data_IF_279367599583
#
_entry.id   IF_279367599583
#
_cell.length_a   1.000
_cell.length_b   1.000
_cell.length_c   1.000
_cell.angle_alpha   90.00
_cell.angle_beta   90.00
_cell.angle_gamma   90.00
#
_symmetry.space_group_name_H-M   'P 1'
#
loop_
_entity.id
_entity.type
_entity.pdbx_description
1 polymer ?
#
# COMPACT_ATOMS: atom_id res chain seq x y z
N UNK A 1 -2.78 33.03 13.51
CA UNK A 1 -3.11 31.33 12.79
C UNK A 1 -3.62 30.78 13.93
N UNK A 2 -4.45 30.20 14.07
CA UNK A 2 -4.88 28.89 15.05
C UNK A 2 -3.94 27.71 15.26
N UNK A 3 -2.97 27.79 16.15
CA UNK A 3 -2.23 26.33 16.18
C UNK A 3 -2.47 25.27 16.92
N UNK A 4 -4.01 25.27 17.22
CA UNK A 4 -4.59 23.83 17.78
C UNK A 4 -5.29 23.61 16.70
N UNK A 5 -5.27 24.47 15.67
CA UNK A 5 -6.19 23.55 13.90
C UNK A 5 -4.81 22.97 12.93
N UNK A 6 -4.92 22.34 11.98
CA UNK A 6 -4.32 21.99 10.92
C UNK A 6 -4.70 22.86 10.25
N UNK A 7 -3.41 23.69 9.13
CA UNK A 7 -4.14 24.28 8.03
C UNK A 7 -4.43 23.38 6.83
N UNK A 8 -6.00 23.91 6.43
CA UNK A 8 -6.65 22.55 5.57
C UNK A 8 -5.49 22.61 4.33
N UNK A 9 -6.01 21.28 4.12
CA UNK A 9 -5.41 20.70 2.53
C UNK A 9 -6.57 21.53 1.52
N UNK A 10 -5.88 21.57 0.28
CA UNK A 10 -6.42 21.50 -0.76
C UNK A 10 -6.80 20.05 -1.35
N UNK A 11 -8.07 20.22 -2.16
CA UNK A 11 -8.67 19.22 -2.57
C UNK A 11 -9.31 19.38 -3.81
N UNK A 12 -9.92 18.73 -4.62
CA UNK A 12 -10.77 18.36 -5.56
C UNK A 12 -12.13 18.83 -5.03
N UNK A 13 -13.33 19.47 -5.50
CA UNK A 13 -14.45 19.20 -5.13
C UNK A 13 -14.97 18.10 -5.35
N UNK A 14 -16.26 17.33 -4.23
CA UNK A 14 -16.21 16.21 -4.58
C UNK A 14 -17.39 16.02 -5.91
N UNK A 15 -18.03 16.48 -6.39
CA UNK A 15 -18.51 16.64 -7.80
C UNK A 15 -17.94 16.36 -8.94
N UNK A 16 -16.54 17.05 -8.83
CA UNK A 16 -15.60 17.28 -9.73
C UNK A 16 -14.76 15.54 -9.65
N UNK A 17 -14.21 15.67 -8.57
CA UNK A 17 -13.09 14.28 -8.19
C UNK A 17 -13.73 13.23 -8.80
N UNK A 18 -15.27 13.39 -8.68
CA UNK A 18 -16.10 11.56 -8.76
C UNK A 18 -16.26 11.15 -10.11
N UNK A 19 -15.60 12.10 -10.95
CA UNK A 19 -15.91 11.95 -12.67
C UNK A 19 -14.08 11.89 -13.23
N UNK A 20 -13.04 11.75 -12.50
CA UNK A 20 -11.91 11.75 -13.04
C UNK A 20 -11.14 11.35 -12.22
N UNK A 21 -9.59 10.68 -13.04
CA UNK A 21 -8.44 9.63 -12.28
C UNK A 21 -7.65 11.02 -11.89
N UNK A 22 -7.98 12.03 -11.67
CA UNK A 22 -6.46 13.11 -11.56
C UNK A 22 -6.50 12.89 -9.79
N UNK A 23 -5.47 13.52 -9.28
CA UNK A 23 -4.91 12.81 -8.00
C UNK A 23 -5.85 13.90 -7.02
N UNK A 24 -7.11 13.76 -5.77
CA UNK A 24 -7.59 14.50 -5.33
C UNK A 24 -7.16 15.23 -4.43
N UNK A 25 -6.02 15.10 -3.51
CA UNK A 25 -5.40 15.72 -2.34
C UNK A 25 -4.79 16.63 -3.47
N UNK A 26 -4.77 17.89 -3.28
CA UNK A 26 -3.61 19.03 -4.08
C UNK A 26 -2.15 19.25 -3.25
N UNK A 27 -2.16 18.98 -2.17
CA UNK A 27 -1.60 19.01 -1.23
C UNK A 27 -0.95 20.47 -0.61
N UNK A 28 -0.10 20.66 0.51
CA UNK A 28 0.10 22.10 0.65
C UNK A 28 1.21 23.10 -0.81
N UNK A 29 0.95 24.19 -0.46
CA UNK A 29 1.95 25.03 -1.11
C UNK A 29 3.21 25.10 -0.26
N UNK A 30 4.37 26.06 -0.52
CA UNK A 30 5.08 26.34 0.08
C UNK A 30 4.72 27.04 1.90
N UNK A 31 4.17 28.12 1.91
CA UNK A 31 3.36 29.44 2.84
C UNK A 31 2.69 27.81 3.97
N UNK A 32 1.79 27.50 2.52
CA UNK A 32 0.47 26.46 3.93
C UNK A 32 1.47 25.55 4.59
N UNK A 33 2.75 25.14 3.78
CA UNK A 33 3.62 23.86 4.39
C UNK A 33 4.61 24.60 5.86
N UNK A 34 4.86 25.55 5.12
CA UNK A 34 5.89 26.67 6.67
C UNK A 34 4.91 27.14 7.53
N UNK A 35 3.62 27.31 7.25
CA UNK A 35 2.74 27.66 8.19
C UNK A 35 2.48 26.41 9.16
N UNK A 36 1.91 24.98 8.41
CA UNK A 36 1.92 24.08 9.30
C UNK A 36 2.88 23.74 10.03
N UNK A 37 4.15 23.52 9.45
CA UNK A 37 5.60 23.42 10.39
C UNK A 37 5.16 23.88 11.64
N UNK A 38 5.05 25.29 11.66
CA UNK A 38 4.94 26.26 12.81
C UNK A 38 4.26 25.86 14.10
N UNK A 39 3.52 24.88 14.14
CA UNK A 39 2.82 24.25 14.72
C UNK A 39 3.48 22.88 16.21
N UNK A 40 4.32 22.15 14.95
CA UNK A 40 5.34 21.65 15.50
C UNK A 40 6.25 21.86 16.79
N UNK A 41 5.89 21.35 17.88
CA UNK A 41 6.71 21.52 19.26
C UNK A 41 7.87 21.23 19.13
N UNK A 42 9.15 20.52 18.06
CA UNK A 42 10.29 19.92 18.35
C UNK A 42 10.42 19.51 19.58
N UNK A 43 9.79 18.12 20.01
CA UNK A 43 9.15 17.50 21.10
C UNK A 43 11.08 16.97 21.51
N UNK A 44 11.72 16.34 22.30
CA UNK A 44 12.37 15.87 22.54
C UNK A 44 12.37 14.79 22.59
N UNK A 45 11.18 14.07 22.84
CA UNK A 45 11.02 12.96 23.12
C UNK A 45 9.67 12.61 22.40
N UNK A 46 10.41 12.08 21.07
CA UNK A 46 9.07 12.67 20.15
C UNK A 46 8.25 11.71 19.81
N UNK A 47 6.96 11.14 20.27
CA UNK A 47 5.99 10.20 20.04
C UNK A 47 6.07 9.69 18.90
N UNK A 48 5.62 11.12 17.63
CA UNK A 48 5.40 10.81 16.63
C UNK A 48 7.08 9.87 15.39
N UNK A 49 8.02 10.01 15.90
CA UNK A 49 9.18 9.36 15.64
C UNK A 49 9.28 7.64 15.77
N UNK A 50 9.01 7.67 17.23
CA UNK A 50 8.40 5.84 17.50
C UNK A 50 6.81 5.48 17.08
N UNK A 51 5.79 6.34 16.80
CA UNK A 51 4.89 6.13 15.98
C UNK A 51 4.95 5.88 13.95
N UNK A 52 6.29 6.01 13.68
CA UNK A 52 6.60 5.74 12.12
C UNK A 52 7.37 4.13 12.15
N UNK A 53 6.81 3.79 11.26
CA UNK A 53 7.81 2.20 11.31
C UNK A 53 9.17 1.97 10.79
N UNK A 54 8.94 3.51 9.95
CA UNK A 54 10.69 3.50 9.16
C UNK A 54 11.45 4.67 10.29
N UNK A 55 10.95 5.48 11.25
CA UNK A 55 11.62 6.13 12.37
C UNK A 55 12.15 7.27 11.88
N UNK A 56 11.41 7.81 10.64
CA UNK A 56 12.10 9.53 10.21
C UNK A 56 12.04 10.49 11.95
N UNK A 57 13.45 11.05 10.85
CA UNK A 57 13.57 12.22 12.32
C UNK A 57 12.27 13.28 11.88
N UNK A 58 11.36 13.02 12.59
CA UNK A 58 9.51 13.73 12.01
C UNK A 58 9.98 15.06 12.90
N UNK A 59 10.74 15.32 14.07
CA UNK A 59 11.09 17.27 14.17
C UNK A 59 12.12 17.68 14.02
N UNK A 60 12.95 16.84 13.44
CA UNK A 60 14.03 17.93 12.53
C UNK A 60 13.69 18.26 11.12
N UNK A 61 13.35 16.94 10.25
CA UNK A 61 12.58 17.68 9.00
C UNK A 61 11.61 18.73 8.73
N UNK A 62 10.56 18.51 9.85
CA UNK A 62 9.76 19.71 10.06
C UNK A 62 10.27 21.08 10.60
N UNK A 63 11.03 21.02 11.15
CA UNK A 63 12.25 22.25 11.70
C UNK A 63 12.36 22.84 10.31
N UNK A 64 13.52 22.35 9.65
CA UNK A 64 14.05 22.76 8.39
C UNK A 64 13.18 23.41 7.48
N UNK A 65 11.49 22.46 7.40
CA UNK A 65 10.45 23.31 6.65
C UNK A 65 9.63 24.67 6.98
N UNK A 66 10.00 24.88 8.20
CA UNK A 66 9.62 25.63 9.18
C UNK A 66 10.56 27.12 8.84
N UNK A 67 11.98 26.81 8.36
CA UNK A 67 12.78 27.52 8.35
C UNK A 67 12.91 27.84 6.70
N UNK A 68 12.62 27.18 5.77
CA UNK A 68 12.49 27.18 4.06
C UNK A 68 13.51 26.82 3.97
N UNK A 69 14.31 25.94 4.56
CA UNK A 69 15.09 24.84 4.08
C UNK A 69 15.19 23.40 3.80
N UNK A 70 13.87 23.64 2.36
CA UNK A 70 13.22 22.21 1.91
C UNK A 70 14.26 21.07 1.66
N UNK A 71 15.12 21.29 1.06
CA UNK A 71 16.12 20.25 0.35
C UNK A 71 16.79 19.33 1.36
N UNK A 72 17.07 20.71 2.85
CA UNK A 72 17.84 19.69 4.00
C UNK A 72 16.49 19.09 4.90
N UNK A 73 15.43 19.26 4.39
CA UNK A 73 14.12 18.42 5.41
C UNK A 73 14.28 16.86 4.28
N UNK A 74 14.23 17.26 2.57
CA UNK A 74 14.18 15.99 2.15
C UNK A 74 15.30 14.79 2.19
N UNK A 75 16.53 15.12 2.96
CA UNK A 75 17.85 15.26 2.81
C UNK A 75 17.29 13.89 4.45
N UNK A 76 17.08 14.68 5.13
CA UNK A 76 16.41 14.02 6.29
C UNK A 76 16.08 12.59 6.34
N UNK A 77 14.45 13.03 5.66
CA UNK A 77 13.63 11.88 5.77
C UNK A 77 14.68 10.79 4.70
N UNK A 78 15.36 11.27 3.74
CA UNK A 78 15.70 9.89 2.84
C UNK A 78 16.68 9.41 3.55
N UNK A 79 17.63 9.63 4.48
CA UNK A 79 17.91 8.97 5.92
C UNK A 79 17.27 7.40 6.20
N UNK A 80 15.67 7.75 6.28
CA UNK A 80 14.85 6.69 7.03
C UNK A 80 14.11 6.18 5.74
N UNK A 81 13.38 6.93 5.06
CA UNK A 81 12.24 6.68 4.03
C UNK A 81 12.76 6.73 2.62
N UNK A 82 12.59 5.44 2.17
CA UNK A 82 13.25 5.10 0.49
C UNK A 82 11.70 5.67 -0.84
N UNK A 83 10.86 5.75 0.00
CA UNK A 83 9.74 6.48 -0.45
C UNK A 83 8.98 7.64 -0.15
N UNK A 84 9.41 8.17 -0.07
CA UNK A 84 8.71 9.82 0.75
C UNK A 84 7.33 10.52 0.51
N UNK A 85 7.50 10.65 -0.95
CA UNK A 85 5.85 11.17 -1.54
C UNK A 85 5.22 10.05 -1.75
N UNK A 86 5.20 8.63 -1.88
CA UNK A 86 4.03 7.91 -1.67
C UNK A 86 3.74 7.54 0.01
N UNK A 87 4.65 7.47 0.60
CA UNK A 87 4.33 7.81 2.17
C UNK A 87 3.05 8.77 2.75
N UNK A 88 3.80 9.78 2.27
CA UNK A 88 2.96 11.54 2.45
C UNK A 88 1.42 11.31 1.96
N UNK A 89 1.18 10.62 0.81
CA UNK A 89 -0.14 10.09 -0.02
C UNK A 89 -0.87 9.22 0.96
N UNK A 90 -0.22 7.70 1.08
CA UNK A 90 -1.07 6.27 1.61
C UNK A 90 -0.82 5.95 3.13
N UNK A 91 0.34 6.42 3.79
CA UNK A 91 0.30 6.27 5.21
C UNK A 91 -1.02 6.54 5.86
N UNK A 92 -1.37 5.30 6.72
CA UNK A 92 -2.64 5.88 7.84
C UNK A 92 -2.04 6.58 9.01
N UNK A 93 -1.76 8.40 8.23
CA UNK A 93 -0.74 8.90 9.59
C UNK A 93 -1.48 8.86 11.24
N UNK A 94 -2.93 8.76 10.71
CA UNK A 94 -4.05 8.92 11.57
C UNK A 94 -3.42 8.37 13.11
N UNK A 95 -3.17 6.62 12.49
CA UNK A 95 -3.12 5.75 13.34
C UNK A 95 -1.46 5.86 13.85
N UNK A 96 -0.74 6.03 13.09
CA UNK A 96 0.99 6.04 13.17
C UNK A 96 1.85 7.36 14.00
N UNK A 97 2.10 8.56 13.09
CA UNK A 97 2.95 9.13 13.77
C UNK A 97 1.90 10.42 13.97
N UNK A 98 0.77 10.81 13.14
CA UNK A 98 -0.18 11.70 13.58
C UNK A 98 -1.04 11.36 14.60
N UNK A 99 -0.93 9.82 14.92
CA UNK A 99 -1.93 9.77 15.88
C UNK A 99 -1.00 9.82 17.34
N UNK A 100 0.39 10.00 17.26
CA UNK A 100 1.15 9.55 18.45
C UNK A 100 1.62 11.70 18.80
N UNK A 101 0.78 12.74 18.23
CA UNK A 101 0.79 13.84 18.41
C UNK A 101 0.57 14.43 19.24
N UNK A 102 1.35 15.18 20.21
CA UNK A 102 1.29 15.60 21.62
C UNK A 102 -0.01 16.69 20.98
N UNK A 103 0.38 17.34 19.92
CA UNK A 103 -0.89 18.42 19.53
C UNK A 103 -2.41 18.05 19.68
N UNK A 104 -2.60 16.52 18.62
CA UNK A 104 -3.54 16.12 19.34
C UNK A 104 -3.73 15.90 20.94
N UNK A 105 -3.36 15.98 21.54
CA UNK A 105 -4.14 15.77 22.87
C UNK A 105 -4.48 16.71 23.16
N UNK A 106 -5.05 18.25 22.60
CA UNK A 106 -5.65 19.19 23.51
C UNK A 106 -6.25 19.96 21.71
N UNK A 107 -5.75 19.44 20.42
CA UNK A 107 -6.55 20.38 19.17
C UNK A 107 -6.27 19.02 18.58
N UNK A 108 -5.56 19.21 16.63
CA UNK A 108 -5.16 18.86 16.29
C UNK A 108 -3.76 18.50 15.46
N UNK A 109 -3.52 17.17 15.39
CA UNK A 109 -2.04 16.92 15.02
C UNK A 109 -1.60 17.44 14.09
N UNK A 110 -0.36 17.97 14.44
CA UNK A 110 0.52 18.21 13.03
C UNK A 110 0.11 17.33 11.83
N UNK A 111 -0.31 17.82 11.10
CA UNK A 111 -0.26 17.50 9.44
C UNK A 111 0.81 16.22 8.73
N UNK A 112 1.64 15.98 9.86
CA UNK A 112 2.77 15.17 9.37
C UNK A 112 2.86 14.60 7.75
N UNK A 113 1.86 13.66 7.60
CA UNK A 113 2.16 13.12 5.99
C UNK A 113 2.16 14.01 5.34
N UNK A 114 0.88 15.29 5.06
CA UNK A 114 0.77 16.42 4.13
C UNK A 114 2.34 16.92 3.99
N UNK A 115 2.90 17.85 5.48
CA UNK A 115 4.39 17.91 5.07
C UNK A 115 5.38 16.86 4.77
N UNK A 116 5.70 15.81 4.58
CA UNK A 116 6.15 14.41 4.03
C UNK A 116 6.25 14.67 2.23
N UNK A 117 4.70 14.68 2.11
CA UNK A 117 4.70 14.72 1.01
C UNK A 117 4.88 15.79 -0.16
N UNK A 118 4.70 17.46 1.10
CA UNK A 118 5.03 18.47 0.25
C UNK A 118 6.39 18.83 0.02
N UNK A 119 7.69 18.40 0.84
CA UNK A 119 9.03 18.05 0.67
C UNK A 119 9.48 17.11 -0.05
N UNK A 120 9.27 16.04 -0.43
CA UNK A 120 9.01 15.07 -1.70
C UNK A 120 8.89 15.60 -2.94
N UNK A 121 7.65 16.26 -3.17
CA UNK A 121 7.30 16.67 -4.32
C UNK A 121 8.13 17.88 -4.79
N UNK A 122 8.04 18.68 -3.84
CA UNK A 122 9.00 19.90 -4.08
C UNK A 122 10.41 19.61 -4.68
N UNK A 123 11.09 18.43 -3.58
CA UNK A 123 12.23 17.76 -4.13
C UNK A 123 12.57 17.06 -5.80
N UNK A 124 11.28 16.34 -5.81
CA UNK A 124 11.07 15.96 -7.02
C UNK A 124 10.47 17.21 -8.11
N UNK A 125 10.52 18.31 -8.22
CA UNK A 125 10.43 19.58 -8.95
C UNK A 125 11.57 19.92 -9.41
N UNK A 126 12.30 20.02 -8.18
CA UNK A 126 13.52 20.74 -8.34
C UNK A 126 14.67 19.55 -8.80
N UNK A 127 14.38 18.42 -9.11
CA UNK A 127 15.59 17.32 -9.27
C UNK A 127 16.48 17.29 -8.27
N UNK A 128 16.03 17.18 -7.31
CA UNK A 128 17.07 16.86 -6.22
C UNK A 128 17.51 15.81 -6.02
N UNK A 129 18.96 14.57 -6.23
CA UNK A 129 19.04 13.59 -6.24
C UNK A 129 19.38 12.69 -4.86
N UNK A 130 19.22 11.81 -4.84
CA UNK A 130 19.59 11.09 -3.98
C UNK A 130 21.00 10.16 -3.52
N UNK A 131 22.01 10.61 -2.63
CA UNK A 131 23.08 10.82 -2.10
C UNK A 131 23.84 9.48 -2.46
N UNK A 132 25.03 9.52 -3.30
CA UNK A 132 25.18 7.66 -3.89
C UNK A 132 25.92 7.26 -3.32
N UNK A 133 26.18 5.93 -2.43
CA UNK A 133 27.79 5.22 -2.14
C UNK A 133 28.90 5.97 -2.91
N UNK A 134 29.61 5.83 -1.74
CA UNK A 134 31.18 6.39 -2.39
C UNK A 134 32.09 4.81 -1.97
N UNK A 135 31.68 3.76 -1.85
CA UNK A 135 32.07 2.98 -1.51
C UNK A 135 31.46 1.65 -2.06
N UNK A 136 31.79 0.57 -2.66
CA UNK A 136 31.41 -0.47 -3.41
C UNK A 136 32.28 -2.21 -2.28
N UNK A 137 30.99 -2.73 -2.19
CA UNK A 137 31.35 -4.15 -1.40
C UNK A 137 31.88 -5.27 -1.99
N UNK A 138 31.95 -5.13 -3.31
CA UNK A 138 31.71 -6.17 -4.26
C UNK A 138 30.90 -7.55 -4.20
N UNK A 139 30.10 -7.36 -3.64
CA UNK A 139 29.00 -8.25 -3.21
C UNK A 139 27.76 -7.61 -3.82
N UNK A 140 27.12 -9.11 -4.45
CA UNK A 140 25.80 -8.84 -5.02
C UNK A 140 24.46 -10.02 -4.38
N UNK A 141 23.57 -8.96 -4.40
CA UNK A 141 22.21 -9.36 -3.31
C UNK A 141 20.75 -9.33 -4.77
N UNK A 142 20.09 -10.36 -5.03
CA UNK A 142 18.96 -10.70 -5.95
C UNK A 142 17.70 -10.17 -4.89
N UNK A 143 17.02 -8.73 -5.53
CA UNK A 143 15.76 -8.56 -4.17
C UNK A 143 14.64 -9.41 -5.78
N UNK A 144 13.95 -10.07 -4.86
CA UNK A 144 12.51 -10.49 -5.38
C UNK A 144 11.44 -9.78 -5.72
N UNK A 145 10.88 -8.95 -6.00
CA UNK A 145 9.49 -8.17 -6.14
C UNK A 145 9.95 -6.43 -5.71
N UNK A 146 9.28 -5.94 -7.00
CA UNK A 146 9.60 -4.27 -6.64
C UNK A 146 8.34 -3.27 -6.28
N UNK A 147 7.50 -4.25 -4.89
CA UNK A 147 6.81 -3.67 -3.76
C UNK A 147 7.80 -2.82 -2.99
N UNK A 148 7.32 -2.00 -1.74
CA UNK A 148 7.78 -1.47 -1.23
C UNK A 148 8.65 -1.61 -0.25
N UNK A 149 8.29 -3.12 0.22
CA UNK A 149 9.52 -3.82 1.53
C UNK A 149 10.91 -4.17 -0.02
N UNK A 150 10.51 -4.49 -1.17
CA UNK A 150 11.82 -4.73 -2.14
C UNK A 150 12.43 -3.27 -2.69
N UNK A 151 11.71 -2.20 -2.60
CA UNK A 151 12.01 -0.87 -3.21
C UNK A 151 13.45 -0.56 -2.33
N UNK A 152 12.60 -0.48 -1.11
CA UNK A 152 13.37 -0.41 0.28
C UNK A 152 14.98 -1.11 0.46
N UNK A 153 14.26 -2.04 0.96
CA UNK A 153 15.79 -3.02 1.18
C UNK A 153 16.74 -3.02 -0.46
N UNK A 154 16.61 -3.09 -1.59
CA UNK A 154 17.23 -2.67 -2.60
C UNK A 154 18.44 -0.97 -2.19
N UNK A 155 17.25 -0.32 -1.94
CA UNK A 155 17.52 0.89 -1.92
C UNK A 155 18.47 1.51 -0.72
N UNK A 156 18.14 0.87 0.26
CA UNK A 156 19.55 0.70 1.68
C UNK A 156 20.59 -0.12 1.27
N UNK A 157 20.43 -1.36 0.73
CA UNK A 157 21.84 -2.09 0.18
C UNK A 157 22.24 -0.84 -0.68
N UNK A 158 22.01 -1.11 -1.59
CA UNK A 158 22.61 0.27 -2.37
C UNK A 158 23.42 1.24 -2.00
N UNK A 159 22.60 1.63 -0.49
CA UNK A 159 23.86 3.14 -0.06
C UNK A 159 24.32 2.31 0.51
N UNK A 160 24.53 0.72 0.83
CA UNK A 160 25.51 0.37 1.96
C UNK A 160 26.71 0.28 1.12
N UNK A 161 26.67 0.06 -0.50
CA UNK A 161 27.42 -0.34 -1.77
C UNK A 161 27.55 -1.91 -2.13
N UNK A 162 26.70 -2.22 -2.00
CA UNK A 162 26.51 -3.44 -2.72
C UNK A 162 25.43 -3.36 -4.16
N UNK A 163 25.84 -4.05 -5.21
CA UNK A 163 25.43 -4.58 -6.19
C UNK A 163 24.11 -5.30 -6.36
N UNK A 164 23.07 -4.33 -6.37
CA UNK A 164 21.47 -4.99 -6.03
C UNK A 164 21.02 -5.25 -7.65
N UNK A 165 20.22 -6.52 -7.56
CA UNK A 165 19.42 -6.38 -8.73
C UNK A 165 17.76 -6.82 -8.37
N UNK A 166 17.18 -6.22 -8.75
CA UNK A 166 15.40 -6.28 -8.34
C UNK A 166 15.04 -7.64 -9.62
N UNK A 167 14.42 -8.71 -9.05
CA UNK A 167 13.75 -9.23 -10.24
C UNK A 167 11.80 -9.07 -9.77
N UNK A 168 11.55 -8.62 -10.76
CA UNK A 168 9.88 -7.96 -11.10
C UNK A 168 9.44 -8.65 -12.47
N UNK A 169 7.96 -9.42 -11.63
CA UNK A 169 7.22 -10.56 -12.39
C UNK A 169 6.39 -9.83 -13.47
N UNK A 170 6.19 -8.36 -12.82
CA UNK A 170 4.73 -7.56 -13.83
C UNK A 170 6.25 -6.75 -14.70
N UNK A 171 5.45 -6.10 -15.69
CA UNK A 171 6.14 -5.22 -16.69
C UNK A 171 6.56 -3.94 -16.50
N UNK A 172 5.63 -3.31 -14.90
CA UNK A 172 6.31 -2.09 -14.34
C UNK A 172 6.58 -2.56 -13.43
N UNK A 173 7.25 -1.41 -12.54
CA UNK A 173 7.99 -1.59 -11.42
C UNK A 173 7.07 -0.97 -10.15
N UNK A 174 6.90 -1.46 -8.79
CA UNK A 174 6.28 -0.59 -7.79
C UNK A 174 5.69 -1.52 -7.39
N UNK A 175 4.89 -2.75 -7.73
CA UNK A 175 4.51 -4.06 -7.10
C UNK A 175 2.77 -2.93 -7.08
N UNK A 176 2.21 -3.39 -5.46
CA UNK A 176 1.05 -2.66 -5.39
C UNK A 176 0.83 -0.96 -5.42
N UNK A 177 1.70 -0.12 -5.51
CA UNK A 177 1.90 0.88 -5.65
C UNK A 177 1.87 0.98 -7.30
N UNK A 178 1.42 0.39 -7.80
CA UNK A 178 1.09 0.85 -9.75
C UNK A 178 -0.04 -0.57 -9.85
N UNK A 179 -0.23 -1.68 -9.40
CA UNK A 179 -1.79 -2.67 -8.93
C UNK A 179 -2.07 -2.00 -8.51
N UNK A 180 -2.16 -1.92 -7.22
CA UNK A 180 -3.54 -1.77 -6.45
C UNK A 180 -3.95 -0.63 -6.25
N UNK A 181 -2.93 0.50 -5.87
CA UNK A 181 -3.71 2.02 -5.13
C UNK A 181 -4.06 3.11 -6.40
N UNK A 182 -5.51 3.32 -6.34
CA UNK A 182 -5.53 4.23 -8.32
C UNK A 182 -4.96 5.34 -8.13
N UNK A 183 -4.93 5.98 -9.39
CA UNK A 183 -3.95 7.05 -9.94
C UNK A 183 -4.57 8.29 -9.14
N UNK A 184 -6.10 8.35 -8.68
CA UNK A 184 -6.58 9.78 -7.95
C UNK A 184 -6.01 9.57 -6.62
N UNK A 185 -5.00 8.46 -5.94
CA UNK A 185 -4.55 8.77 -4.53
C UNK A 185 -2.69 8.71 -4.95
N UNK A 186 -2.65 7.84 -6.02
CA UNK A 186 -0.91 7.63 -5.93
C UNK A 186 -0.69 7.79 -7.75
N UNK A 187 -0.31 8.74 -8.03
CA UNK A 187 -0.18 9.42 -9.54
C UNK A 187 1.25 8.34 -9.64
N UNK A 188 1.00 7.37 -10.88
CA UNK A 188 1.77 6.55 -11.42
C UNK A 188 3.19 6.83 -12.17
N UNK A 189 2.82 7.44 -13.10
CA UNK A 189 4.39 8.21 -14.10
C UNK A 189 4.87 9.25 -13.16
N UNK A 190 4.01 10.23 -12.33
CA UNK A 190 5.30 11.24 -11.74
C UNK A 190 4.99 11.03 -10.36
N UNK A 191 4.79 10.38 -9.05
CA UNK A 191 5.33 9.77 -8.23
C UNK A 191 5.62 9.13 -8.20
N UNK A 192 4.97 7.63 -8.64
CA UNK A 192 5.58 6.21 -8.27
C UNK A 192 6.88 5.93 -9.01
N UNK A 193 6.38 6.40 -10.65
CA UNK A 193 8.12 6.41 -11.35
C UNK A 193 9.34 6.83 -10.78
N UNK A 194 8.80 8.22 -10.28
CA UNK A 194 10.04 8.98 -9.97
C UNK A 194 10.72 8.20 -8.95
N UNK A 195 10.01 7.98 -8.02
CA UNK A 195 10.81 6.53 -6.32
C UNK A 195 11.75 5.77 -6.93
N UNK A 196 10.82 5.61 -7.92
CA UNK A 196 11.58 3.92 -8.55
C UNK A 196 13.13 4.40 -9.68
N UNK A 197 12.77 5.33 -10.07
CA UNK A 197 14.26 5.94 -10.16
C UNK A 197 14.95 6.29 -9.80
N UNK A 198 14.65 6.66 -8.05
CA UNK A 198 15.65 7.49 -7.32
C UNK A 198 16.02 6.58 -6.57
N UNK A 199 15.30 5.34 -6.75
CA UNK A 199 16.00 3.78 -6.45
C UNK A 199 17.09 3.08 -7.08
N UNK A 200 16.81 3.02 -8.92
CA UNK A 200 17.78 3.15 -9.85
C UNK A 200 19.08 3.92 -9.88
N UNK A 201 18.91 5.36 -9.56
CA UNK A 201 20.02 6.29 -9.59
C UNK A 201 20.74 5.61 -8.44
N UNK A 202 20.36 5.22 -6.93
CA UNK A 202 21.59 4.51 -6.65
C UNK A 202 22.47 3.11 -6.89
N UNK A 203 22.38 2.79 -8.41
CA UNK A 203 22.92 2.34 -8.84
C UNK A 203 21.98 0.50 -9.11
N UNK A 204 20.93 0.30 -8.23
CA UNK A 204 19.88 -0.67 -8.28
C UNK A 204 19.30 -0.85 -9.72
N UNK A 205 19.68 -2.39 -10.34
CA UNK A 205 19.20 -2.63 -11.46
C UNK A 205 18.07 -3.53 -11.17
N UNK A 206 16.75 -3.07 -11.95
CA UNK A 206 15.51 -3.58 -12.40
C UNK A 206 15.35 -4.61 -13.62
N UNK A 207 15.02 -5.50 -13.43
CA UNK A 207 14.50 -6.41 -14.67
C UNK A 207 13.29 -7.06 -14.53
N UNK A 208 12.60 -6.21 -14.98
CA UNK A 208 10.56 -6.81 -14.94
C UNK A 208 10.58 -8.02 -16.01
N UNK A 209 9.16 -8.60 -15.91
CA UNK A 209 8.75 -9.70 -17.29
C UNK A 209 9.60 -10.62 -16.27
N UNK A 210 10.22 -10.64 -15.12
CA UNK A 210 11.02 -11.94 -14.87
C UNK A 210 10.00 -12.39 -13.50
N UNK A 211 9.34 -13.70 -13.89
CA UNK A 211 8.88 -14.93 -12.64
C UNK A 211 9.78 -15.51 -11.93
N UNK A 212 10.36 -15.55 -10.44
CA UNK A 212 11.12 -15.97 -9.73
C UNK A 212 10.28 -17.33 -9.39
N UNK A 213 10.71 -18.77 -9.18
CA UNK A 213 10.05 -19.85 -9.43
C UNK A 213 9.16 -20.64 -10.51
N UNK A 214 9.79 -19.19 -11.79
CA UNK A 214 9.79 -19.85 -13.20
C UNK A 214 10.58 -20.29 -13.76
N UNK A 215 10.83 -18.55 -14.66
CA UNK A 215 11.93 -18.65 -14.90
C UNK A 215 13.43 -18.63 -14.45
N UNK A 216 13.42 -18.83 -13.72
CA UNK A 216 14.69 -18.97 -12.45
C UNK A 216 14.07 -19.25 -11.03
N UNK A 217 15.26 -20.41 -10.28
CA UNK A 217 14.83 -20.53 -8.70
C UNK A 217 15.97 -19.63 -7.75
N UNK A 218 15.24 -19.29 -6.51
CA UNK A 218 15.93 -19.09 -5.38
C UNK A 218 17.41 -19.99 -5.72
N UNK A 219 17.57 -20.87 -5.65
CA UNK A 219 18.49 -21.74 -5.60
C UNK A 219 19.04 -21.34 -6.78
N UNK A 220 19.09 -20.99 -8.34
CA UNK A 220 19.82 -20.75 -9.55
C UNK A 220 20.64 -19.34 -9.06
N UNK A 221 20.11 -18.48 -8.76
CA UNK A 221 20.53 -17.32 -7.84
C UNK A 221 21.51 -16.97 -7.38
N UNK A 222 21.30 -18.12 -6.38
CA UNK A 222 22.56 -18.13 -5.23
C UNK A 222 23.68 -19.05 -5.85
N UNK A 223 23.73 -20.14 -6.68
CA UNK A 223 24.24 -20.95 -7.21
C UNK A 223 24.81 -20.79 -8.54
N UNK A 224 24.13 -20.41 -9.61
CA UNK A 224 24.13 -20.34 -10.82
C UNK A 224 24.77 -18.87 -11.28
N UNK A 225 23.83 -18.03 -10.99
CA UNK A 225 23.84 -16.34 -11.18
C UNK A 225 24.79 -15.61 -10.00
N UNK A 226 25.56 -16.30 -9.26
CA UNK A 226 26.76 -15.87 -8.21
C UNK A 226 25.85 -14.71 -7.27
N UNK A 227 24.51 -14.67 -6.90
CA UNK A 227 24.39 -13.92 -5.91
C UNK A 227 24.46 -14.37 -4.44
N UNK A 228 25.08 -13.22 -3.57
CA UNK A 228 25.73 -13.77 -2.49
C UNK A 228 24.57 -13.78 -1.45
N UNK A 229 23.27 -13.30 -1.25
CA UNK A 229 22.45 -13.13 -0.57
C UNK A 229 21.22 -12.74 -1.95
N UNK A 230 19.55 -13.07 -0.87
CA UNK A 230 18.73 -13.17 -1.94
C UNK A 230 17.54 -12.55 -0.93
N UNK A 231 16.92 -11.31 -1.12
CA UNK A 231 15.47 -10.96 -0.26
C UNK A 231 14.68 -11.14 -0.93
N UNK A 232 13.36 -11.95 -0.52
CA UNK A 232 11.80 -11.96 -0.87
C UNK A 232 10.83 -11.12 -0.65
N UNK A 233 10.92 -9.80 -1.32
CA UNK A 233 9.66 -8.91 -0.86
C UNK A 233 8.31 -9.14 -2.43
N UNK A 234 8.34 -10.29 -2.11
CA UNK A 234 6.96 -10.94 -3.45
C UNK A 234 5.56 -10.22 -2.84
N UNK A 235 5.39 -9.93 -1.80
CA UNK A 235 4.08 -9.30 -1.28
C UNK A 235 2.70 -10.58 -0.95
N UNK A 236 1.81 -10.02 -1.00
CA UNK A 236 0.09 -10.94 -0.74
C UNK A 236 -0.55 -10.59 -2.22
N UNK A 237 -0.31 -10.88 -3.15
CA UNK A 237 -1.44 -10.54 -4.40
C UNK A 237 -2.46 -11.62 -4.36
N UNK A 238 -2.83 -12.86 -4.11
CA UNK A 238 -3.71 -14.05 -4.20
C UNK A 238 -4.65 -13.70 -3.01
N UNK A 239 -5.84 -13.44 -4.32
CA UNK A 239 -7.16 -12.85 -3.57
C UNK A 239 -8.08 -13.99 -2.69
N UNK A 240 -8.95 -13.49 -1.91
CA UNK A 240 -9.58 -14.49 -0.94
C UNK A 240 -10.88 -14.28 -1.38
N UNK A 241 -11.73 -15.37 -1.12
CA UNK A 241 -13.19 -15.57 -1.43
C UNK A 241 -13.85 -15.85 -0.29
N UNK A 242 -15.37 -15.29 -0.31
CA UNK A 242 -16.15 -15.89 0.87
C UNK A 242 -16.33 -17.32 0.98
N UNK A 243 -16.24 -18.17 -0.61
CA UNK A 243 -16.97 -19.93 -0.71
C UNK A 243 -18.40 -19.86 -0.51
N UNK A 244 -18.98 -18.82 -1.11
CA UNK A 244 -20.88 -18.88 -1.35
C UNK A 244 -21.08 -18.92 -2.79
N UNK A 245 -22.29 -19.68 -2.76
CA UNK A 245 -22.68 -20.32 -4.17
C UNK A 245 -22.82 -19.05 -4.81
N UNK A 246 -22.39 -19.09 -6.00
CA UNK A 246 -22.13 -18.00 -7.27
C UNK A 246 -20.97 -17.12 -8.04
N UNK A 247 -20.27 -17.59 -6.48
CA UNK A 247 -19.07 -16.76 -6.62
C UNK A 247 -17.77 -17.19 -8.14
N UNK A 248 -18.46 -18.03 -8.98
CA UNK A 248 -17.65 -17.80 -9.87
C UNK A 248 -18.81 -17.30 -10.93
N UNK A 249 -19.50 -16.76 -10.94
CA UNK A 249 -19.84 -16.20 -11.87
C UNK A 249 -19.62 -15.23 -13.16
N UNK A 250 -20.16 -14.78 -14.10
CA UNK A 250 -19.80 -13.67 -14.68
C UNK A 250 -19.87 -12.35 -14.33
N UNK A 251 -19.00 -11.52 -14.27
CA UNK A 251 -18.96 -10.30 -13.48
C UNK A 251 -18.65 -10.19 -11.28
N UNK A 252 -18.07 -11.18 -10.93
CA UNK A 252 -17.39 -11.55 -10.19
C UNK A 252 -15.98 -11.29 -10.40
N UNK A 253 -15.10 -10.22 -9.84
CA UNK A 253 -13.62 -9.83 -9.65
C UNK A 253 -13.49 -9.86 -8.11
N UNK A 254 -12.25 -10.62 -7.89
CA UNK A 254 -11.33 -9.95 -6.71
C UNK A 254 -11.15 -8.55 -7.37
N UNK A 255 -10.83 -7.68 -5.97
CA UNK A 255 -10.50 -6.11 -6.19
C UNK A 255 -9.13 -5.89 -6.69
N UNK A 256 -8.32 -7.12 -6.16
CA UNK A 256 -6.88 -7.03 -7.33
C UNK A 256 -6.98 -7.06 -8.66
N UNK A 257 -8.27 -7.74 -9.23
CA UNK A 257 -7.99 -7.92 -10.44
C UNK A 257 -8.64 -6.66 -10.93
N UNK A 258 -9.60 -5.92 -10.54
CA UNK A 258 -10.31 -5.23 -10.71
C UNK A 258 -9.54 -3.51 -10.99
N UNK A 259 -8.37 -3.65 -9.93
CA UNK A 259 -8.01 -2.51 -9.62
C UNK A 259 -6.78 -2.45 -10.79
N UNK A 260 -5.91 -3.45 -10.82
CA UNK A 260 -4.82 -3.84 -11.77
C UNK A 260 -5.35 -4.13 -13.32
N UNK A 261 -6.38 -4.17 -13.82
CA UNK A 261 -7.49 -3.33 -14.71
C UNK A 261 -7.03 -2.13 -15.21
N UNK A 262 -7.88 -1.28 -14.25
CA UNK A 262 -7.65 0.25 -14.29
C UNK A 262 -6.30 0.57 -14.09
N UNK A 263 -5.66 0.21 -13.42
CA UNK A 263 -4.39 1.09 -12.80
C UNK A 263 -3.09 0.80 -13.25
N UNK A 264 -2.72 -0.56 -13.66
CA UNK A 264 -1.56 -1.70 -14.32
C UNK A 264 -1.85 -0.74 -15.77
N UNK A 265 -3.17 -1.59 -16.26
CA UNK A 265 -3.27 -1.69 -17.66
C UNK A 265 -3.98 -0.81 -18.15
N UNK A 266 -4.36 0.45 -16.78
CA UNK A 266 -4.65 1.72 -17.77
C UNK A 266 -5.87 1.91 -18.52
N UNK A 267 -6.62 0.76 -18.01
CA UNK A 267 -8.59 0.88 -18.78
C UNK A 267 -8.97 2.12 -18.48
N UNK A 268 -8.77 3.17 -17.41
CA UNK A 268 -10.00 4.11 -17.59
C UNK A 268 -9.03 4.85 -18.45
N UNK A 269 -8.03 5.13 -19.30
CA UNK A 269 -7.61 5.70 -20.33
C UNK A 269 -8.01 5.48 -21.68
N UNK A 270 -8.49 6.08 -22.61
CA UNK A 270 -8.84 5.91 -23.69
C UNK A 270 -8.02 5.23 -24.92
N UNK A 271 -7.33 5.96 -24.75
CA UNK A 271 -5.69 5.35 -25.47
C UNK A 271 -5.42 3.81 -25.19
N UNK A 272 -6.09 3.37 -24.25
CA UNK A 272 -5.20 1.74 -24.04
C UNK A 272 -6.44 0.88 -24.89
N UNK A 273 -6.25 -0.28 -25.04
CA UNK A 273 -6.95 -1.19 -25.23
C UNK A 273 -7.55 -2.55 -24.42
N UNK A 274 -7.25 -2.09 -23.10
CA UNK A 274 -7.40 -2.68 -21.89
C UNK A 274 -9.03 -2.73 -21.67
N UNK A 275 -9.49 -4.69 -21.71
CA UNK A 275 -10.97 -4.52 -21.50
C UNK A 275 -11.52 -4.05 -19.77
N UNK A 276 -12.26 -3.38 -19.89
CA UNK A 276 -13.09 -2.84 -18.64
C UNK A 276 -14.10 -2.69 -18.85
N UNK A 277 -15.05 -3.48 -18.07
CA UNK A 277 -17.08 -3.60 -18.54
C UNK A 277 -17.22 -2.53 -17.62
N UNK A 278 -18.39 -2.04 -17.72
CA UNK A 278 -19.01 -0.55 -17.44
C UNK A 278 -20.54 -1.03 -16.77
N UNK A 279 -20.80 -0.89 -15.65
CA UNK A 279 -21.38 -1.64 -14.77
C UNK A 279 -22.53 -0.47 -14.44
N UNK A 280 -23.92 -0.88 -14.14
CA UNK A 280 -24.57 -0.19 -14.03
C UNK A 280 -25.00 0.40 -12.22
N UNK A 281 -24.87 -1.05 -11.48
CA UNK A 281 -25.06 -1.14 -10.48
C UNK A 281 -23.54 -2.12 -9.72
N UNK A 282 -22.85 -1.80 -8.88
CA UNK A 282 -22.15 -2.13 -8.26
C UNK A 282 -21.84 -2.65 -6.87
N UNK A 283 -21.60 -3.78 -6.02
CA UNK A 283 -21.49 -4.44 -4.78
C UNK A 283 -19.45 -4.60 -4.56
N UNK A 284 -19.27 -3.99 -4.12
CA UNK A 284 -17.65 -4.12 -2.96
C UNK A 284 -18.06 -4.88 -1.49
N UNK A 285 -17.60 -5.98 -1.14
CA UNK A 285 -17.72 -6.88 -0.31
C UNK A 285 -16.65 -6.43 0.69
N UNK A 286 -16.81 -5.52 1.19
CA UNK A 286 -15.32 -5.58 2.27
C UNK A 286 -15.45 -4.17 3.19
N UNK A 287 -14.25 -3.45 4.22
CA UNK A 287 -14.33 -2.61 4.20
C UNK A 287 -12.56 -1.82 4.52
N UNK A 288 -12.01 -2.26 3.55
CA UNK A 288 -10.82 -2.38 4.04
C UNK A 288 -10.49 -0.94 2.75
N UNK A 289 -9.20 -0.58 3.02
CA UNK A 289 -8.55 0.32 1.74
C UNK A 289 -8.88 0.27 0.56
N UNK A 290 -8.93 -0.93 0.15
CA UNK A 290 -8.84 -1.87 -0.89
C UNK A 290 -9.87 -1.77 -1.28
N UNK A 291 -11.01 -2.05 -0.53
CA UNK A 291 -12.29 -1.96 -0.93
C UNK A 291 -13.08 -0.33 -0.99
N UNK A 292 -12.32 0.51 -0.44
CA UNK A 292 -12.41 1.96 -0.96
C UNK A 292 -12.14 2.20 -2.36
N UNK A 293 -10.60 2.04 -2.49
CA UNK A 293 -9.97 1.92 -3.96
C UNK A 293 -11.07 1.60 -5.26
N UNK A 294 -11.43 0.06 -5.28
CA UNK A 294 -12.20 -0.53 -5.63
C UNK A 294 -13.46 0.31 -6.01
N UNK A 295 -14.50 0.72 -4.76
CA UNK A 295 -15.45 1.27 -4.92
C UNK A 295 -15.55 2.48 -5.36
N UNK A 296 -14.32 3.34 -5.37
CA UNK A 296 -14.39 4.80 -5.79
C UNK A 296 -13.83 4.77 -7.46
N UNK A 297 -13.24 3.30 -7.97
CA UNK A 297 -12.88 3.32 -9.21
C UNK A 297 -13.59 3.25 -9.64
N UNK A 298 -15.00 2.40 -9.46
CA UNK A 298 -16.02 1.61 -10.41
C UNK A 298 -16.97 3.33 -10.32
N UNK A 299 -17.37 3.55 -9.11
CA UNK A 299 -17.98 5.06 -9.29
C UNK A 299 -17.41 6.20 -10.58
N UNK A 300 -15.61 6.19 -10.60
CA UNK A 300 -15.68 6.67 -11.81
C UNK A 300 -15.77 6.39 -13.42
N UNK A 301 -15.57 4.88 -13.08
CA UNK A 301 -16.27 4.19 -14.51
C UNK A 301 -18.06 4.54 -14.56
N UNK A 302 -18.62 4.65 -13.96
CA UNK A 302 -19.99 5.09 -14.47
C UNK A 302 -20.68 4.66 -13.20
N UNK A 303 -20.53 3.70 -12.29
CA UNK A 303 -21.54 2.99 -11.83
C UNK A 303 -21.90 3.31 -10.50
N UNK A 304 -23.55 3.15 -9.76
CA UNK A 304 -23.96 2.79 -8.56
C UNK A 304 -23.58 2.23 -7.91
N UNK A 305 -22.88 2.56 -7.06
CA UNK A 305 -21.50 1.49 -5.93
C UNK A 305 -21.85 1.49 -4.59
N UNK A 306 -21.67 0.25 -3.91
CA UNK A 306 -22.31 -0.22 -3.05
C UNK A 306 -21.32 -0.41 -2.40
N UNK A 307 -20.58 -0.17 -0.92
CA UNK A 307 -19.64 -1.27 0.20
C UNK A 307 -20.15 -2.10 0.78
N UNK A 308 -20.65 -3.03 0.51
CA UNK A 308 -21.08 -4.20 1.37
C UNK A 308 -20.01 -4.53 2.46
N UNK A 309 -20.69 -4.71 4.14
CA UNK A 309 -20.44 -4.25 4.76
C UNK A 309 -20.55 -5.15 6.08
N UNK A 310 -19.87 -6.36 6.44
CA UNK A 310 -20.77 -6.95 7.64
C UNK A 310 -20.56 -6.27 9.07
N UNK A 311 -20.32 -5.50 9.19
CA UNK A 311 -19.65 -4.51 10.84
C UNK A 311 -20.07 -3.45 10.75
N UNK A 312 -20.07 -2.38 11.67
CA UNK A 312 -20.79 -0.92 11.38
C UNK A 312 -18.99 -0.52 10.92
N UNK A 313 -19.91 1.26 11.05
CA UNK A 313 -19.15 2.11 10.20
C UNK A 313 -17.60 2.50 11.33
N UNK A 314 -17.70 2.21 12.63
CA UNK A 314 -17.06 2.16 14.02
C UNK A 314 -15.53 1.23 13.79
N UNK A 315 -15.85 0.32 13.27
CA UNK A 315 -15.15 -0.98 12.76
C UNK A 315 -14.73 -1.28 11.63
N UNK A 316 -14.68 -0.25 10.71
CA UNK A 316 -13.90 -0.26 9.30
C UNK A 316 -12.58 -0.04 9.42
N UNK A 317 -11.55 -1.17 8.77
CA UNK A 317 -10.56 -0.82 9.02
C UNK A 317 -9.43 -0.26 7.70
N UNK A 318 -10.50 0.18 6.41
CA UNK A 318 -9.86 1.53 6.25
C UNK A 318 -9.32 3.17 6.83
N UNK A 319 -8.84 3.11 5.83
CA UNK A 319 -8.35 4.87 6.52
C UNK A 319 -9.73 5.79 6.49
N UNK A 320 -9.54 6.42 7.76
CA UNK A 320 -10.48 7.76 8.09
C UNK A 320 -10.88 8.76 6.66
N UNK A 321 -9.88 9.52 6.05
CA UNK A 321 -9.64 9.85 5.10
C UNK A 321 -9.82 9.08 3.63
N UNK A 322 -9.94 8.05 3.85
CA UNK A 322 -10.42 7.34 2.26
C UNK A 322 -12.24 7.14 2.62
N UNK A 323 -12.55 6.53 3.78
CA UNK A 323 -14.09 6.48 4.08
C UNK A 323 -14.58 8.29 3.79
N UNK A 324 -14.51 8.71 4.36
CA UNK A 324 -14.86 10.21 4.32
C UNK A 324 -14.89 10.67 2.73
N UNK A 325 -13.96 10.67 2.09
CA UNK A 325 -14.21 10.56 0.34
C UNK A 325 -15.11 9.69 -0.35
N UNK A 326 -15.12 8.49 0.23
CA UNK A 326 -15.97 7.48 -0.25
C UNK A 326 -17.37 8.38 -0.32
N UNK A 327 -17.76 8.54 1.02
CA UNK A 327 -18.81 9.30 1.40
C UNK A 327 -19.43 10.40 0.39
N UNK A 328 -18.41 11.40 0.59
CA UNK A 328 -18.47 12.71 -0.30
C UNK A 328 -18.54 12.51 -1.73
N UNK A 329 -18.07 11.19 -2.66
CA UNK A 329 -18.38 10.91 -3.93
C UNK A 329 -19.51 10.30 -4.18
N UNK A 330 -20.02 10.08 -3.13
CA UNK A 330 -21.79 9.50 -3.14
C UNK A 330 -21.53 7.55 -3.34
N UNK A 331 -20.56 7.50 -2.37
CA UNK A 331 -21.05 5.51 -2.41
C UNK A 331 -21.66 5.53 -1.04
N UNK A 332 -22.58 4.31 -1.52
CA UNK A 332 -23.65 3.84 -0.74
C UNK A 332 -23.34 2.88 0.26
N UNK A 333 -23.33 2.95 1.30
CA UNK A 333 -22.66 2.30 2.13
C UNK A 333 -24.03 1.02 3.01
N UNK A 334 -24.18 0.06 2.39
CA UNK A 334 -24.47 -1.05 3.25
C UNK A 334 -23.83 -2.20 4.16
N UNK A 335 -23.82 -1.42 5.29
CA UNK A 335 -23.19 -1.62 6.79
C UNK A 335 -24.14 -2.98 7.27
N UNK A 336 -23.71 -3.60 8.47
CA UNK A 336 -24.32 -4.10 8.83
C UNK A 336 -24.98 -5.93 7.71
N UNK A 337 -24.41 -6.38 6.87
CA UNK A 337 -24.81 -6.47 6.05
C UNK A 337 -23.73 -7.54 5.27
N UNK A 338 -24.07 -8.96 5.09
CA UNK A 338 -22.75 -10.12 4.65
C UNK A 338 -23.75 -10.80 3.47
N UNK A 339 -23.61 -10.94 2.58
CA UNK A 339 -23.61 -11.65 1.29
C UNK A 339 -23.63 -13.27 1.70
N UNK A 340 -24.77 -13.78 1.12
CA UNK A 340 -24.88 -15.50 0.95
C UNK A 340 -24.86 -15.97 -0.25
N UNK A 341 -24.95 -15.48 -1.07
CA UNK A 341 -24.95 -15.99 -2.59
C UNK A 341 -25.47 -15.15 -3.82
N UNK A 342 -24.64 -15.48 -4.41
CA UNK A 342 -24.63 -14.69 -5.45
C UNK A 342 -25.45 -14.97 -6.71
N UNK A 343 -26.49 -14.25 -7.24
CA UNK A 343 -27.59 -14.78 -8.33
C UNK A 343 -27.36 -14.30 -9.83
N UNK A 344 -27.79 -15.70 -10.19
CA UNK A 344 -27.48 -15.15 -11.66
C UNK A 344 -28.52 -15.53 -12.96
N UNK A 345 -28.79 -15.21 -13.88
CA UNK A 345 -29.08 -15.46 -15.09
C UNK A 345 -29.13 -17.14 -15.84
N UNK A 346 -29.97 -17.36 -16.82
CA UNK A 346 -28.96 -18.80 -17.33
C UNK A 346 -27.94 -18.79 -18.13
N UNK A 347 -27.21 -17.82 -18.47
CA UNK A 347 -26.54 -17.63 -19.17
C UNK A 347 -24.88 -17.08 -18.28
N UNK A 348 -24.82 -17.39 -16.81
CA UNK A 348 -24.31 -17.11 -15.62
C UNK A 348 -23.71 -15.82 -15.27
N UNK A 349 -24.38 -14.60 -15.81
CA UNK A 349 -24.03 -13.18 -15.39
C UNK A 349 -24.75 -12.96 -14.20
N UNK A 350 -24.30 -12.37 -13.27
CA UNK A 350 -24.40 -11.58 -12.04
C UNK A 350 -26.01 -10.64 -12.39
N UNK A 351 -26.94 -10.82 -11.57
CA UNK A 351 -28.26 -10.05 -11.73
C UNK A 351 -28.61 -9.74 -10.02
N UNK A 352 -27.59 -10.05 -9.26
CA UNK A 352 -27.79 -10.00 -7.66
C UNK A 352 -26.82 -10.88 -6.95
N UNK A 353 -27.07 -10.07 -5.26
CA UNK A 353 -26.77 -10.72 -4.18
C UNK A 353 -27.62 -10.70 -3.54
N UNK A 354 -27.73 -12.14 -2.58
CA UNK A 354 -28.50 -12.44 -1.24
C UNK A 354 -27.85 -11.88 -0.35
N UNK A 355 -27.98 -11.04 0.41
CA UNK A 355 -27.58 -10.98 1.96
C UNK A 355 -28.63 -11.30 3.25
N UNK A 356 -27.80 -11.43 4.09
CA UNK A 356 -28.70 -11.04 5.95
C UNK A 356 -27.96 -9.99 6.17
N UNK A 357 -28.65 -9.38 7.12
CA UNK A 357 -28.73 -8.54 7.81
C UNK A 357 -27.54 -8.95 9.10
N UNK A 358 -26.76 -7.92 9.75
CA UNK A 358 -26.60 -8.33 11.01
C UNK A 358 -26.35 -7.09 12.08
N UNK A 359 -25.82 -7.93 13.30
CA UNK A 359 -25.86 -7.56 14.47
C UNK A 359 -24.39 -7.30 15.59
N UNK A 360 -24.33 -6.80 16.11
CA UNK A 360 -22.38 -6.56 16.73
C UNK A 360 -22.70 -7.49 18.32
N UNK A 361 -22.21 -8.19 18.24
CA UNK A 361 -21.64 -9.23 19.82
C UNK A 361 -21.11 -8.74 20.09
N UNK A 362 -19.82 -9.89 21.26
CA UNK A 362 -18.99 -9.36 22.07
C UNK A 362 -17.64 -8.91 20.73
N UNK A 363 -16.60 -8.47 21.23
CA UNK A 363 -15.04 -8.45 20.94
C UNK A 363 -14.56 -9.51 19.99
N UNK A 364 -14.30 -9.73 19.22
CA UNK A 364 -13.25 -10.35 18.67
C UNK A 364 -11.51 -10.74 19.02
N UNK A 365 -10.51 -11.47 18.89
CA UNK A 365 -9.06 -11.26 19.12
C UNK A 365 -8.76 -10.12 18.65
N UNK A 366 -9.58 -9.30 17.60
CA UNK A 366 -8.83 -8.26 17.03
C UNK A 366 -9.24 -6.94 17.90
N UNK A 367 -10.46 -7.15 18.92
CA UNK A 367 -10.83 -5.64 19.59
C UNK A 367 -12.27 -5.34 18.64
N UNK A 368 -12.14 -5.65 17.47
CA UNK A 368 -13.44 -5.60 16.87
C UNK A 368 -15.05 -6.38 17.54
N UNK A 369 -15.99 -5.72 17.19
CA UNK A 369 -17.02 -6.88 17.66
C UNK A 369 -17.53 -7.76 16.58
N UNK A 370 -17.67 -8.28 16.75
CA UNK A 370 -18.07 -10.04 15.96
C UNK A 370 -19.33 -9.90 15.37
N UNK A 371 -19.68 -9.71 13.65
CA UNK A 371 -20.82 -9.93 13.50
C UNK A 371 -21.42 -11.21 13.32
N UNK A 372 -22.76 -10.98 13.72
CA UNK A 372 -23.92 -12.15 14.03
C UNK A 372 -24.89 -12.07 13.57
N UNK A 373 -25.58 -12.96 12.51
CA UNK A 373 -26.54 -13.23 11.16
C UNK A 373 -28.04 -12.76 12.68
N UNK A 374 -29.29 -11.85 11.82
CA UNK A 374 -29.78 -12.08 12.35
C UNK A 374 -31.11 -12.88 11.16
N UNK A 375 -31.41 -14.00 11.88
CA UNK A 375 -32.04 -14.98 11.07
C UNK A 375 -33.67 -14.15 10.90
N UNK A 376 -33.59 -14.64 9.64
CA UNK A 376 -35.26 -14.22 8.34
C UNK A 376 -35.09 -12.77 8.13
N UNK A 377 -33.55 -12.33 8.07
CA UNK A 377 -33.67 -11.19 7.86
C UNK A 377 -32.97 -10.82 5.70
N UNK A 378 -33.01 -11.72 5.80
CA UNK A 378 -32.33 -12.30 3.96
C UNK A 378 -33.09 -10.89 3.40
N UNK A 379 -32.65 -10.76 2.10
CA UNK A 379 -32.79 -9.51 0.87
C UNK A 379 -32.36 -9.87 0.02
N UNK A 380 -32.91 -9.46 -1.28
CA UNK A 380 -31.56 -9.11 -2.34
C UNK A 380 -31.68 -8.35 -2.50
N UNK A 381 -30.16 -7.53 -3.21
CA UNK A 381 -29.88 -6.34 -3.45
C UNK A 381 -29.76 -6.97 -5.61
N UNK A 382 -30.17 -6.23 -5.83
CA UNK A 382 -30.09 -5.86 -7.83
C UNK A 382 -28.96 -5.16 -8.11
N UNK A 383 -28.39 -6.20 -8.88
CA UNK A 383 -26.36 -5.85 -9.35
C UNK A 383 -26.20 -6.28 -10.58
N UNK A 384 -25.07 -5.74 -11.08
CA UNK A 384 -24.67 -5.88 -12.19
C UNK A 384 -23.25 -6.94 -12.50
N UNK A 385 -22.64 -6.78 -10.72
CA UNK A 385 -21.15 -7.16 -10.74
C UNK A 385 -21.05 -6.94 -8.96
N UNK A 386 -20.10 -7.48 -8.56
CA UNK A 386 -19.46 -7.92 -7.27
C UNK A 386 -18.14 -8.00 -7.35
N UNK A 387 -17.67 -7.09 -6.63
CA UNK A 387 -15.98 -7.05 -6.43
C UNK A 387 -15.82 -7.95 -4.53
N UNK A 388 -14.81 -8.59 -4.75
CA UNK A 388 -14.70 -9.34 -3.74
C UNK A 388 -12.96 -8.30 -2.99
N UNK A 389 -13.48 -7.81 -1.89
CA UNK A 389 -12.66 -7.27 -0.74
C UNK A 389 -12.09 -7.66 0.09
N UNK A 390 -11.92 -8.65 -0.04
CA UNK A 390 -11.59 -9.90 1.50
C UNK A 390 -9.96 -10.16 1.90
N UNK A 391 -9.30 -9.06 1.25
CA UNK A 391 -7.84 -8.85 2.02
C UNK A 391 -6.72 -10.26 1.00
N UNK A 392 -5.92 -10.22 0.93
CA UNK A 392 -4.92 -11.25 0.11
C UNK A 392 -4.33 -12.24 0.84
N UNK A 393 -3.51 -13.07 0.31
CA UNK A 393 -2.00 -13.85 0.81
C UNK A 393 -1.32 -14.39 0.03
N UNK A 394 -0.01 -14.38 0.19
CA UNK A 394 0.92 -14.85 -0.43
C UNK A 394 1.03 -15.72 -1.18
N UNK A 395 1.32 -15.37 -3.15
CA UNK A 395 1.16 -17.00 -3.56
C UNK A 395 2.37 -17.71 -3.80
N UNK A 396 2.04 -18.73 -3.75
CA UNK A 396 3.01 -19.95 -3.21
C UNK A 396 3.78 -20.55 -3.87
N UNK A 397 4.06 -19.93 -4.92
CA UNK A 397 4.94 -20.21 -6.20
C UNK A 397 6.14 -20.09 -5.80
N UNK A 398 6.55 -18.87 -4.74
CA UNK A 398 7.64 -19.39 -4.10
C UNK A 398 8.99 -20.30 -3.09
N UNK A 399 7.81 -20.33 -2.41
CA UNK A 399 7.54 -21.43 -1.50
C UNK A 399 7.77 -23.03 -1.55
N UNK A 400 6.93 -23.36 -2.98
CA UNK A 400 6.87 -24.19 -3.75
C UNK A 400 7.99 -24.64 -4.54
N UNK A 401 8.26 -23.50 -5.10
CA UNK A 401 10.01 -23.92 -5.46
C UNK A 401 11.37 -23.65 -4.98
N UNK A 402 11.19 -23.40 -3.62
CA UNK A 402 12.27 -23.29 -3.12
C UNK A 402 12.62 -24.17 -1.72
N UNK A 403 13.80 -24.96 -1.76
CA UNK A 403 13.79 -26.05 -0.71
C UNK A 403 13.97 -25.22 0.25
N UNK A 404 13.87 -25.89 1.71
CA UNK A 404 14.09 -25.47 3.57
C UNK A 404 13.80 -23.84 3.15
N UNK A 405 12.44 -23.34 2.43
CA UNK A 405 12.12 -22.06 3.08
C UNK A 405 10.87 -22.21 3.41
N UNK A 406 10.43 -22.41 5.19
CA UNK A 406 9.08 -22.61 5.80
C UNK A 406 8.25 -21.56 6.16
N UNK A 407 7.08 -21.94 5.80
CA UNK A 407 5.57 -21.09 5.84
C UNK A 407 5.22 -21.32 7.14
N UNK A 408 4.14 -20.42 7.49
CA UNK A 408 3.37 -20.50 8.46
C UNK A 408 1.95 -21.30 7.88
N UNK A 409 1.08 -21.21 8.59
CA UNK A 409 -0.12 -21.75 8.44
C UNK A 409 -1.08 -20.98 7.73
N UNK A 410 -0.90 -19.94 7.99
CA UNK A 410 -1.67 -18.53 6.68
C UNK A 410 -0.55 -18.63 5.15
N UNK A 411 0.55 -19.38 5.04
CA UNK A 411 0.75 -19.46 3.49
C UNK A 411 2.38 -18.44 3.75
N UNK A 412 2.16 -17.23 4.72
CA UNK A 412 3.37 -16.99 4.59
C UNK A 412 4.75 -17.30 4.88
N UNK A 413 5.95 -16.47 4.51
CA UNK A 413 6.90 -16.99 4.77
C UNK A 413 7.39 -16.94 6.57
N UNK A 414 7.97 -17.84 6.79
CA UNK A 414 8.56 -17.96 8.02
C UNK A 414 9.68 -16.97 8.27
N UNK A 415 9.87 -15.83 9.08
CA UNK A 415 11.04 -14.82 9.24
C UNK A 415 11.27 -14.08 10.16
N UNK A 416 12.58 -14.09 11.14
CA UNK A 416 13.00 -13.27 12.25
C UNK A 416 12.30 -11.75 12.01
N UNK A 417 11.63 -10.92 12.70
CA UNK A 417 10.84 -9.71 12.33
C UNK A 417 12.05 -8.67 12.97
N UNK A 418 13.33 -8.84 13.63
CA UNK A 418 14.44 -7.84 13.65
C UNK A 418 15.34 -8.09 12.02
N UNK A 419 15.65 -8.69 11.12
CA UNK A 419 16.23 -9.36 10.09
C UNK A 419 16.08 -9.70 8.79
N UNK A 420 14.57 -10.19 9.40
CA UNK A 420 13.91 -10.39 7.40
C UNK A 420 14.62 -12.06 7.49
N UNK A 421 15.24 -12.45 8.14
CA UNK A 421 16.25 -14.22 8.42
C UNK A 421 15.05 -15.09 8.15
N UNK A 422 15.25 -15.89 6.81
CA UNK A 422 14.64 -17.13 7.31
C UNK A 422 15.15 -18.51 7.40
N UNK A 423 14.69 -19.23 7.24
CA UNK A 423 15.20 -20.93 7.44
C UNK A 423 16.26 -21.67 6.59
N UNK A 424 16.37 -20.56 5.78
CA UNK A 424 17.36 -21.20 4.44
C UNK A 424 18.30 -19.70 4.28
N UNK A 425 19.39 -20.34 4.65
CA UNK A 425 20.66 -20.06 4.46
C UNK A 425 20.82 -18.94 3.81
N UNK A 426 21.31 -17.27 3.81
CA UNK A 426 21.30 -16.30 2.38
C UNK A 426 20.01 -16.16 1.98
N UNK A 427 19.04 -16.48 2.42
CA UNK A 427 17.63 -15.83 2.45
C UNK A 427 16.76 -15.31 3.26
N UNK A 428 16.95 -14.09 2.74
CA UNK A 428 15.93 -13.25 3.55
C UNK A 428 14.61 -12.67 3.15
N UNK A 429 13.56 -12.55 4.23
CA UNK A 429 12.24 -11.85 3.52
C UNK A 429 11.54 -11.05 4.38
N UNK A 430 10.48 -10.26 4.19
CA UNK A 430 10.02 -9.43 4.76
C UNK A 430 8.93 -8.53 3.67
N UNK A 431 7.97 -7.57 4.59
CA UNK A 431 6.75 -7.57 4.13
C UNK A 431 5.55 -8.39 3.71
N UNK A 432 4.43 -8.20 3.06
CA UNK A 432 3.30 -8.59 2.57
C UNK A 432 3.94 -10.69 2.61
N UNK A 433 4.67 -10.73 2.14
CA UNK A 433 5.29 -12.26 1.56
C UNK A 433 5.47 -13.12 3.37
N UNK A 434 5.38 -12.03 4.57
CA UNK A 434 5.90 -12.68 5.55
C UNK A 434 4.38 -12.40 6.61
N UNK A 435 3.86 -11.03 6.91
CA UNK A 435 3.38 -10.87 7.79
C UNK A 435 1.53 -11.36 7.18
N UNK A 436 1.78 -11.34 5.66
CA UNK A 436 0.20 -10.85 5.28
C UNK A 436 -0.41 -9.63 4.98
N UNK A 437 -0.83 -9.45 4.13
CA UNK A 437 -1.38 -7.76 3.47
C UNK A 437 -1.35 -7.14 4.89
N UNK A 438 -0.59 -5.98 4.65
CA UNK A 438 -0.50 -4.91 5.99
C UNK A 438 -0.67 -3.45 4.59
N UNK A 439 0.00 -2.46 5.29
CA UNK A 439 0.59 -1.22 4.99
C UNK A 439 1.83 -0.82 3.95
N UNK A 440 1.95 0.00 3.29
CA UNK A 440 3.55 0.45 2.26
C UNK A 440 4.26 0.56 3.80
N UNK A 441 4.02 1.53 4.21
CA UNK A 441 5.10 1.87 5.53
C UNK A 441 5.66 0.69 6.49
N UNK A 442 4.41 -0.39 6.42
CA UNK A 442 5.01 -1.42 7.26
C UNK A 442 5.96 -2.47 6.59
N UNK A 443 5.58 -2.60 5.30
CA UNK A 443 6.57 -3.13 4.16
C UNK A 443 7.82 -2.71 4.29
N UNK A 444 7.98 -1.37 4.05
CA UNK A 444 9.17 -0.27 3.57
C UNK A 444 10.11 -0.79 4.93
N UNK A 445 9.23 -0.86 6.33
CA UNK A 445 9.95 -1.30 7.66
C UNK A 445 10.40 -2.55 7.92
N UNK A 446 10.05 -3.68 7.04
CA UNK A 446 10.72 -5.04 6.47
C UNK A 446 11.47 -5.23 5.97
N UNK A 447 11.47 -4.27 4.93
CA UNK A 447 12.68 -4.20 3.50
C UNK A 447 13.76 -3.18 4.64
N UNK A 448 13.85 -2.57 5.38
CA UNK A 448 14.98 -1.94 6.50
C UNK A 448 15.30 -3.40 6.79
N UNK A 449 14.54 -3.99 7.98
CA UNK A 449 15.25 -4.85 8.51
C UNK A 449 15.84 -5.94 8.05
N UNK A 450 15.52 -6.38 6.56
CA UNK A 450 16.50 -7.43 5.50
C UNK A 450 17.39 -6.60 5.27
N UNK A 451 17.05 -5.45 4.50
CA UNK A 451 18.54 -4.82 4.25
C UNK A 451 19.77 -5.00 5.66
N UNK A 452 19.56 -4.73 6.53
CA UNK A 452 20.16 -4.47 7.60
C UNK A 452 20.60 -6.22 7.87
N UNK A 453 19.78 -7.08 8.18
CA UNK A 453 20.08 -8.59 8.08
C UNK A 453 20.91 -9.09 6.89
N UNK A 454 20.51 -8.82 6.01
CA UNK A 454 21.82 -8.88 4.97
C UNK A 454 23.11 -8.58 4.86
N UNK A 455 23.31 -7.92 5.23
CA UNK A 455 24.40 -6.81 5.63
C UNK A 455 25.22 -7.14 6.78
N UNK A 456 24.52 -7.56 7.94
CA UNK A 456 25.41 -8.33 9.01
C UNK A 456 25.95 -9.61 8.42
N UNK A 457 24.76 -10.33 7.63
CA UNK A 457 25.50 -11.91 7.14
C UNK A 457 27.08 -11.77 6.11
N UNK A 458 26.45 -10.65 5.46
CA UNK A 458 27.92 -10.64 3.79
C UNK A 458 29.02 -9.54 4.63
N UNK A 459 29.19 -8.83 5.75
CA UNK A 459 30.25 -8.23 6.41
C UNK A 459 30.78 -9.75 7.40
N UNK A 460 30.14 -10.87 7.67
CA UNK A 460 30.44 -11.90 8.61
C UNK A 460 31.29 -12.84 7.51
N UNK A 461 30.82 -12.79 6.72
CA UNK A 461 31.17 -14.06 5.69
C UNK A 461 32.30 -13.09 4.53
#
# INVERSE_FOLDING_TARGET
>A
MDVMKKVPVREQAPDVRNKNFDEVCLGYNKEEAMEEATRCLNCMNARCVQGCPVSIDIPAFIHQVKEGNIEEAYKIIGKSSALPAVCGRVCPQETQCEGQCIRGIKGESVSIGKLERFVADWARENNVEPEKPTEKKGKKVAVIGSGPSGLTCAGDLAKMGYDVTIFEALHEAGGVLVYGIPEFRLPKSTVVAHEVENVKKLGVKIETNVVIGKSMTIDQLLEDEGFDAVFIGSGAGLPRFMGIPGENANEVFSANEYLTRSNLMKAFKDEYDTPIARFKKVAIVGGGNVAMDAARTALRLGAETHIVYRRSEEELPARAEEVHHAKEEGIIFDLLTNPTEILTDDKGNVTGMKCIKMELGEPDASGRRKPVEIPGSEFVMELDAVIMSLGTSPNPLISSTTKGLDINKRKCIVAEEETGKTSKEGVYAGGDAVTGAATVILAMGAGKAGAKGIDEFLSNN
#
